data_IF_415904742289
#
_entry.id   IF_415904742289
#
_cell.length_a   1.000
_cell.length_b   1.000
_cell.length_c   1.000
_cell.angle_alpha   90.00
_cell.angle_beta   90.00
_cell.angle_gamma   90.00
#
_symmetry.space_group_name_H-M   'P 1'
#
loop_
_entity.id
_entity.type
_entity.pdbx_description
1 polymer ?
#
# COMPACT_ATOMS: atom_id res chain seq x y z
N UNK A 1 -23.33 9.08 -17.67
CA UNK A 1 -22.66 8.14 -17.79
C UNK A 1 -22.26 8.11 -16.34
N UNK A 2 -23.23 8.14 -15.11
CA UNK A 2 -22.77 8.16 -14.41
C UNK A 2 -21.95 6.52 -13.89
N UNK A 3 -20.91 6.56 -13.32
CA UNK A 3 -20.03 5.58 -12.60
C UNK A 3 -19.59 5.47 -11.50
N UNK A 4 -20.20 5.28 -10.22
CA UNK A 4 -19.83 4.65 -8.98
C UNK A 4 -19.39 6.07 -8.56
N UNK A 5 -19.90 6.49 -7.34
CA UNK A 5 -19.24 6.45 -5.98
C UNK A 5 -19.12 5.12 -5.24
N UNK A 6 -17.77 4.77 -5.19
CA UNK A 6 -17.76 3.60 -4.19
C UNK A 6 -17.03 4.12 -3.00
N UNK A 7 -17.63 3.39 -2.39
CA UNK A 7 -17.11 3.83 -0.79
C UNK A 7 -15.70 3.51 -0.65
N UNK A 8 -15.42 4.79 -0.02
CA UNK A 8 -13.63 4.84 0.73
C UNK A 8 -13.82 3.52 1.91
N UNK A 9 -13.27 2.36 1.99
CA UNK A 9 -13.90 1.99 3.20
C UNK A 9 -13.01 2.44 4.42
N UNK A 10 -13.56 2.71 5.41
CA UNK A 10 -12.95 3.60 6.66
C UNK A 10 -11.91 2.55 7.61
N UNK A 11 -10.82 2.90 6.75
CA UNK A 11 -9.50 2.01 7.61
C UNK A 11 -9.61 2.17 8.70
N UNK A 12 -9.12 1.10 9.38
CA UNK A 12 -8.50 1.25 10.93
C UNK A 12 -6.99 1.89 10.85
N UNK A 13 -6.79 2.57 12.42
CA UNK A 13 -6.01 3.77 12.71
C UNK A 13 -4.09 3.51 12.79
N UNK A 14 -4.18 2.69 11.06
CA UNK A 14 -3.03 2.55 11.13
C UNK A 14 -2.66 1.89 10.07
N UNK A 15 -2.96 1.48 8.90
CA UNK A 15 -2.75 1.62 7.41
C UNK A 15 -2.39 2.71 6.65
N UNK A 16 -1.11 2.13 5.77
CA UNK A 16 -0.39 3.41 5.18
C UNK A 16 -0.91 2.89 3.61
N UNK A 17 -1.04 4.10 2.83
CA UNK A 17 -1.29 3.92 1.41
C UNK A 17 -0.53 5.08 1.04
N UNK A 18 0.30 4.29 -0.21
CA UNK A 18 1.10 4.87 -1.66
C UNK A 18 0.35 4.90 -2.91
N UNK A 19 0.26 5.95 -3.25
CA UNK A 19 -0.34 5.96 -5.05
C UNK A 19 1.04 6.21 -6.01
N UNK A 20 0.89 6.14 -7.17
CA UNK A 20 1.80 6.00 -8.34
C UNK A 20 0.44 7.42 -9.41
N UNK A 21 1.46 8.50 -9.95
CA UNK A 21 1.24 9.23 -10.56
C UNK A 21 1.72 9.66 -11.89
N UNK A 22 0.51 9.30 -13.01
CA UNK A 22 1.37 10.27 -14.32
C UNK A 22 0.70 11.50 -14.65
N UNK A 23 1.87 12.37 -15.47
CA UNK A 23 1.89 13.40 -15.87
C UNK A 23 1.12 13.66 -17.50
N UNK A 24 0.03 14.75 -17.14
CA UNK A 24 -0.81 15.94 -17.97
C UNK A 24 -1.71 15.79 -17.53
N UNK A 25 -2.23 15.05 -16.45
CA UNK A 25 -3.82 14.96 -15.70
C UNK A 25 -2.94 14.06 -15.02
N UNK A 26 -2.95 14.38 -13.40
CA UNK A 26 -2.68 13.97 -12.07
C UNK A 26 -3.36 12.58 -12.08
N UNK A 27 -3.20 11.24 -12.45
CA UNK A 27 -4.56 9.92 -11.99
C UNK A 27 -3.34 8.83 -11.47
N UNK A 28 -3.81 8.41 -10.06
CA UNK A 28 -3.99 7.81 -9.26
C UNK A 28 -4.21 6.43 -10.35
N UNK A 29 -2.78 5.89 -10.28
CA UNK A 29 -3.00 4.57 -11.80
C UNK A 29 -3.21 3.06 -10.76
N UNK A 30 -2.21 3.38 -9.39
CA UNK A 30 -2.13 2.23 -8.46
C UNK A 30 -2.11 2.67 -7.11
N UNK A 31 -2.86 1.85 -6.30
CA UNK A 31 -2.90 1.77 -4.91
C UNK A 31 -2.93 0.99 -3.85
N UNK A 32 -1.65 0.26 -3.56
CA UNK A 32 -1.76 -0.92 -2.66
C UNK A 32 -1.50 -0.96 -0.73
N UNK A 33 -2.32 -1.65 -0.61
CA UNK A 33 -2.47 -1.35 0.81
C UNK A 33 -1.44 -2.90 1.31
N UNK A 34 -1.06 -1.97 2.60
CA UNK A 34 -0.35 -3.33 3.62
C UNK A 34 -0.84 -2.70 4.68
N UNK A 35 -0.58 -3.67 5.54
CA UNK A 35 -0.86 -3.69 6.97
C UNK A 35 0.04 -4.44 7.96
N UNK A 36 0.67 -3.06 8.81
CA UNK A 36 1.55 -3.58 9.40
C UNK A 36 1.26 -4.59 11.15
N UNK A 37 -0.01 -3.77 11.71
CA UNK A 37 -0.99 -3.64 12.66
C UNK A 37 -2.06 -4.56 12.56
N UNK A 38 -2.23 -5.36 13.48
CA UNK A 38 -3.49 -6.34 13.80
C UNK A 38 -4.28 -5.43 15.34
N UNK A 39 -5.54 -4.21 15.63
CA UNK A 39 -5.71 -4.11 16.81
C UNK A 39 -6.03 -5.08 18.18
N UNK A 40 -6.34 -6.01 17.14
CA UNK A 40 -6.74 -7.56 17.90
C UNK A 40 -5.98 -8.35 18.77
N UNK A 41 -4.19 -8.20 17.86
CA UNK A 41 -3.30 -8.91 17.96
C UNK A 41 -2.54 -8.04 19.12
N UNK A 42 -2.35 -7.10 18.35
CA UNK A 42 -1.88 -6.04 19.56
C UNK A 42 -2.49 -5.88 20.78
N UNK A 43 -3.31 -5.35 21.04
CA UNK A 43 -4.25 -5.50 22.35
C UNK A 43 -4.04 -6.83 23.29
N UNK A 44 -4.31 -7.91 22.53
CA UNK A 44 -3.77 -9.29 23.20
C UNK A 44 -2.57 -9.02 23.87
N UNK A 45 -1.40 -9.18 22.36
CA UNK A 45 0.27 -8.92 23.35
C UNK A 45 0.56 -8.13 24.32
N UNK A 46 -0.43 -6.80 24.59
CA UNK A 46 -0.05 -5.56 25.48
C UNK A 46 -0.62 -6.24 26.84
N UNK A 47 -1.65 -7.11 26.42
CA UNK A 47 -2.60 -7.48 27.86
C UNK A 47 -2.32 -9.02 28.22
N UNK A 48 -1.16 -9.72 27.49
CA UNK A 48 -0.70 -11.15 27.95
C UNK A 48 -1.82 -12.01 27.65
N UNK A 49 -2.50 -11.69 27.20
CA UNK A 49 -4.03 -12.69 26.89
C UNK A 49 -4.18 -13.88 25.73
N UNK A 50 -4.77 -14.89 25.25
CA UNK A 50 -4.86 -15.41 24.36
C UNK A 50 -5.53 -14.54 23.40
N UNK A 51 -4.66 -14.24 22.13
CA UNK A 51 -5.84 -13.67 20.92
C UNK A 51 -7.60 -14.01 20.81
N UNK A 52 -8.18 -13.22 20.90
CA UNK A 52 -9.01 -13.81 20.89
C UNK A 52 -9.22 -13.99 18.97
N UNK A 53 -10.08 -15.18 18.62
CA UNK A 53 -10.33 -15.75 17.37
C UNK A 53 -11.14 -14.38 16.00
N UNK A 54 -10.53 -13.89 15.09
CA UNK A 54 -10.28 -13.08 14.48
C UNK A 54 -10.08 -13.28 12.64
N UNK A 55 -10.57 -12.60 12.13
CA UNK A 55 -9.41 -12.76 10.58
C UNK A 55 -8.64 -11.73 10.71
N UNK A 56 -7.28 -12.24 10.67
CA UNK A 56 -6.27 -10.61 11.03
C UNK A 56 -5.65 -10.69 9.12
N UNK A 57 -6.08 -9.24 9.17
CA UNK A 57 -5.80 -8.73 7.66
C UNK A 57 -3.74 -8.15 8.24
N UNK A 58 -3.77 -8.62 8.84
CA UNK A 58 -1.54 -8.28 8.89
C UNK A 58 -0.88 -8.98 7.99
N UNK A 59 -0.62 -7.69 6.67
CA UNK A 59 0.03 -8.98 5.88
C UNK A 59 1.73 -8.23 5.25
N UNK A 60 1.70 -7.02 6.63
CA UNK A 60 2.87 -6.63 6.76
C UNK A 60 4.15 -6.76 7.93
N UNK A 61 5.14 -6.98 7.97
CA UNK A 61 5.99 -6.77 9.32
C UNK A 61 7.24 -6.39 8.97
N UNK A 62 7.86 -5.74 8.01
CA UNK A 62 8.85 -4.79 7.87
C UNK A 62 8.96 -3.52 8.24
N UNK A 63 9.52 -2.23 8.12
CA UNK A 63 9.43 -0.91 8.02
C UNK A 63 8.41 -0.23 7.13
N UNK A 64 8.20 0.86 7.66
CA UNK A 64 7.11 1.50 6.70
C UNK A 64 7.95 1.86 5.66
N UNK A 65 9.00 2.47 5.36
CA UNK A 65 10.13 2.31 3.76
C UNK A 65 9.65 1.24 3.33
N UNK A 66 9.97 0.16 4.11
CA UNK A 66 9.85 -1.25 3.04
C UNK A 66 9.04 -1.08 2.64
N UNK A 67 7.41 -0.81 3.25
CA UNK A 67 6.08 -0.80 2.47
C UNK A 67 6.07 0.07 1.51
N UNK A 68 6.67 0.86 1.20
CA UNK A 68 6.50 2.28 0.66
C UNK A 68 6.90 1.59 -1.18
N UNK A 69 8.33 1.24 -0.32
CA UNK A 69 8.92 0.19 -2.03
C UNK A 69 8.15 -0.39 -2.40
N UNK A 70 7.73 -1.66 -1.45
CA UNK A 70 6.79 -2.49 -2.15
C UNK A 70 5.45 -2.26 -2.77
N UNK A 71 4.93 -1.27 -2.28
CA UNK A 71 3.78 -0.75 -3.13
C UNK A 71 4.21 -0.38 -4.38
N UNK A 72 5.58 0.32 -4.54
CA UNK A 72 5.61 0.82 -5.22
C UNK A 72 6.02 -0.13 -6.51
N UNK A 73 6.80 -1.10 -6.27
CA UNK A 73 7.18 -1.75 -6.99
C UNK A 73 6.08 -2.83 -7.68
N UNK A 74 5.30 -3.23 -6.83
CA UNK A 74 4.25 -3.82 -7.33
C UNK A 74 3.18 -2.85 -8.21
N UNK A 75 3.41 -1.46 -8.03
CA UNK A 75 2.16 -1.05 -9.07
C UNK A 75 3.29 -0.19 -10.32
N UNK A 76 4.65 -1.11 -10.35
CA UNK A 76 5.28 -0.63 -11.49
C UNK A 76 5.27 -2.06 -12.08
N UNK A 77 5.35 -3.38 -11.84
CA UNK A 77 4.78 -4.84 -11.87
C UNK A 77 3.58 -5.12 -12.73
N UNK A 78 2.40 -4.34 -11.99
CA UNK A 78 0.83 -4.11 -12.41
C UNK A 78 0.67 -3.16 -13.73
N UNK A 79 1.56 -1.92 -13.94
CA UNK A 79 1.37 -1.42 -14.94
C UNK A 79 1.38 -1.85 -16.29
N UNK A 80 2.06 -2.45 -16.40
CA UNK A 80 2.24 -3.35 -18.08
C UNK A 80 0.78 -3.84 -18.31
N UNK A 81 0.83 -4.92 -16.97
CA UNK A 81 -0.89 -6.09 -17.58
C UNK A 81 -1.71 -4.97 -17.31
N UNK A 82 -1.94 -3.85 -16.20
CA UNK A 82 -3.42 -3.50 -16.33
C UNK A 82 -3.71 -2.70 -17.48
N UNK A 83 -2.59 -1.51 -17.87
CA UNK A 83 -2.54 -0.14 -18.72
C UNK A 83 -1.62 -0.37 -19.74
N UNK A 84 -0.81 -1.36 -20.19
CA UNK A 84 -0.03 -1.36 -21.16
C UNK A 84 1.22 0.08 -20.98
N UNK A 85 1.39 0.37 -20.01
CA UNK A 85 2.38 1.26 -19.68
C UNK A 85 3.86 1.13 -18.98
N UNK A 86 4.93 1.28 -19.82
CA UNK A 86 6.06 1.33 -19.27
C UNK A 86 7.08 2.43 -19.31
N UNK A 87 7.62 2.80 -18.10
CA UNK A 87 7.84 4.52 -17.73
C UNK A 87 9.39 4.42 -18.25
N UNK A 88 9.49 5.71 -18.50
CA UNK A 88 11.32 5.74 -19.26
C UNK A 88 11.91 6.54 -18.08
N UNK A 89 11.44 7.27 -17.09
CA UNK A 89 11.46 7.98 -15.76
C UNK A 89 11.00 7.95 -14.66
N UNK A 90 11.73 7.86 -12.86
CA UNK A 90 10.97 7.71 -12.37
C UNK A 90 11.56 8.85 -11.68
N UNK A 91 10.47 10.03 -10.74
CA UNK A 91 10.95 10.81 -10.41
C UNK A 91 10.49 10.69 -8.65
N UNK A 92 11.54 10.19 -8.22
CA UNK A 92 11.26 10.11 -6.54
C UNK A 92 11.40 11.29 -5.67
N UNK A 93 11.10 11.55 -4.34
CA UNK A 93 11.53 12.42 -3.67
C UNK A 93 12.91 12.31 -2.28
N UNK A 94 13.70 11.63 -3.08
CA UNK A 94 15.45 10.83 -3.18
C UNK A 94 14.96 10.04 -1.69
N UNK A 95 14.66 9.63 -1.65
CA UNK A 95 14.29 7.70 -0.93
C UNK A 95 14.82 7.06 -1.27
N UNK A 96 16.34 6.33 -1.11
CA UNK A 96 16.89 5.33 -1.84
C UNK A 96 16.56 4.10 -1.62
N UNK A 97 15.61 3.69 -0.74
CA UNK A 97 14.86 2.51 -0.48
C UNK A 97 13.87 1.84 -1.27
N UNK A 98 13.88 2.61 -2.13
CA UNK A 98 12.62 2.85 -3.69
C UNK A 98 13.91 2.09 -4.77
N UNK A 99 14.54 3.15 -4.82
CA UNK A 99 15.46 3.14 -6.21
C UNK A 99 16.28 1.61 -6.02
N UNK A 100 16.67 0.83 -4.88
CA UNK A 100 16.99 0.19 -4.77
C UNK A 100 16.11 -1.36 -4.99
N UNK A 101 15.15 -1.70 -4.89
CA UNK A 101 13.82 -2.97 -5.17
C UNK A 101 13.15 -2.64 -6.25
N UNK A 102 13.89 -1.37 -7.46
CA UNK A 102 13.74 -1.73 -9.29
C UNK A 102 14.45 -2.40 -9.62
#
# INVERSE_FOLDING_TARGET
MDIFQEDVPQTPSSSQQHALLASKQIKVIYMGVRNSCCSICERASSQEKPTKEHICYKNWTQSATAMEADIIVDGFKQSVPMYGIVYAELIGDGDSSVMKRL
#
